data_IF_055751403865
#
_entry.id   IF_055751403865
#
_cell.length_a   1.000
_cell.length_b   1.000
_cell.length_c   1.000
_cell.angle_alpha   90.00
_cell.angle_beta   90.00
_cell.angle_gamma   90.00
#
_symmetry.space_group_name_H-M   'P 1'
#
loop_
_entity.id
_entity.type
_entity.pdbx_description
1 polymer ?
#
# COMPACT_ATOMS: atom_id res chain seq x y z
N UNK A 1 -8.09 -0.43 -15.41
CA UNK A 1 -8.38 -0.24 -13.59
C UNK A 1 -7.11 -0.63 -13.44
N UNK A 2 -6.33 -1.69 -13.19
CA UNK A 2 -4.49 -1.96 -12.46
C UNK A 2 -4.01 -0.92 -12.36
N UNK A 3 -3.65 0.11 -13.53
CA UNK A 3 -2.63 1.09 -13.61
C UNK A 3 -3.20 2.27 -12.63
N UNK A 4 -4.54 2.45 -12.94
CA UNK A 4 -5.08 3.44 -12.23
C UNK A 4 -5.19 3.36 -10.65
N UNK A 5 -5.23 1.99 -10.41
CA UNK A 5 -5.05 1.40 -8.99
C UNK A 5 -4.07 1.53 -8.18
N UNK A 6 -2.88 1.24 -8.69
CA UNK A 6 -1.84 1.47 -8.35
C UNK A 6 -1.09 2.46 -8.67
N UNK A 7 -1.46 3.68 -9.38
CA UNK A 7 -1.01 5.00 -9.26
C UNK A 7 -2.01 5.76 -7.96
N UNK A 8 -3.13 5.28 -7.66
CA UNK A 8 -3.53 5.73 -6.74
C UNK A 8 -3.00 5.65 -5.29
N UNK A 9 -2.48 4.02 -5.36
CA UNK A 9 -2.08 3.91 -3.91
C UNK A 9 -0.81 4.14 -3.51
N UNK A 10 -0.30 4.50 -4.87
CA UNK A 10 1.35 4.78 -4.68
C UNK A 10 1.06 6.18 -3.98
N UNK A 11 0.68 7.25 -4.82
CA UNK A 11 0.17 9.04 -3.99
C UNK A 11 -0.44 8.41 -2.53
N UNK A 12 -1.44 7.54 -2.53
CA UNK A 12 -1.73 7.31 -1.07
C UNK A 12 -0.90 6.73 -0.28
N UNK A 13 0.09 6.14 -0.43
CA UNK A 13 0.72 5.13 0.48
C UNK A 13 1.91 6.35 1.12
N UNK A 14 2.55 7.30 -0.45
CA UNK A 14 3.73 7.94 -0.05
C UNK A 14 3.05 9.09 0.81
N UNK A 15 1.76 9.64 0.52
CA UNK A 15 1.27 10.71 1.65
C UNK A 15 1.14 10.34 3.57
N UNK A 16 0.56 9.02 3.46
CA UNK A 16 0.00 8.65 4.42
C UNK A 16 1.13 7.64 5.11
N UNK A 17 2.44 7.51 4.99
CA UNK A 17 3.21 5.81 5.74
C UNK A 17 4.23 7.61 6.20
N UNK A 18 4.90 8.52 6.05
CA UNK A 18 5.96 8.96 7.03
C UNK A 18 7.30 8.89 6.81
N UNK A 19 7.69 8.93 7.67
CA UNK A 19 9.28 8.80 7.68
C UNK A 19 10.20 7.88 6.42
N UNK A 20 9.83 8.13 5.49
CA UNK A 20 10.33 7.47 4.32
C UNK A 20 11.79 7.32 4.29
N UNK A 21 12.26 6.52 4.56
CA UNK A 21 14.17 5.88 3.77
C UNK A 21 14.25 5.67 2.47
N UNK A 22 13.19 4.89 1.58
CA UNK A 22 14.17 4.13 0.67
C UNK A 22 11.99 3.87 -0.03
N UNK A 23 12.10 4.25 -1.40
CA UNK A 23 10.87 3.63 -2.10
C UNK A 23 11.62 2.76 -3.34
N UNK A 24 10.90 1.71 -3.37
CA UNK A 24 11.38 0.55 -4.13
C UNK A 24 9.76 0.27 -5.58
N UNK A 25 9.91 0.85 -6.62
CA UNK A 25 8.54 1.01 -7.42
C UNK A 25 8.78 -0.64 -8.78
N UNK A 26 9.81 -1.36 -8.47
CA UNK A 26 9.79 -2.15 -9.95
C UNK A 26 8.64 -3.43 -9.99
N UNK A 27 8.28 -3.61 -8.78
CA UNK A 27 6.89 -5.11 -8.71
C UNK A 27 6.18 -4.51 -7.57
N UNK A 28 5.31 -3.94 -8.02
CA UNK A 28 4.43 -2.81 -7.06
C UNK A 28 5.46 -1.67 -6.86
N UNK A 29 4.72 -0.84 -5.41
CA UNK A 29 5.39 -0.09 -4.71
C UNK A 29 5.54 -0.60 -3.14
N UNK A 30 6.91 -0.44 -3.16
CA UNK A 30 7.41 -0.46 -1.41
C UNK A 30 7.86 0.33 -1.40
N UNK A 31 7.63 0.79 -0.03
CA UNK A 31 8.24 1.44 1.01
C UNK A 31 8.68 1.29 2.18
N UNK A 32 10.03 2.09 2.26
CA UNK A 32 10.80 1.46 3.70
C UNK A 32 10.74 2.49 4.32
N UNK A 33 10.52 2.57 5.93
CA UNK A 33 10.81 3.74 6.62
C UNK A 33 11.64 3.72 7.65
N UNK A 34 11.97 5.00 7.93
CA UNK A 34 13.58 5.11 8.82
C UNK A 34 13.15 4.14 9.96
N UNK A 35 12.16 3.92 10.56
CA UNK A 35 12.14 2.71 11.94
C UNK A 35 12.22 1.20 11.19
N UNK A 36 12.71 1.00 9.78
CA UNK A 36 12.47 -0.37 9.51
C UNK A 36 10.86 -1.05 9.18
N UNK A 37 10.09 -0.02 9.61
CA UNK A 37 8.97 -0.86 9.15
C UNK A 37 8.92 -0.98 7.84
N UNK A 38 7.47 -1.17 6.93
CA UNK A 38 7.37 -1.25 5.22
C UNK A 38 6.10 -1.39 5.28
N UNK A 39 5.74 -1.08 3.73
CA UNK A 39 4.80 -1.47 3.33
C UNK A 39 4.71 -1.87 1.88
N UNK A 40 4.34 -2.98 1.10
CA UNK A 40 4.14 -3.38 -0.37
C UNK A 40 2.64 -3.33 -0.52
N UNK A 41 2.84 -2.62 -1.77
CA UNK A 41 1.04 -2.72 -2.69
C UNK A 41 1.40 -3.21 -4.20
N UNK A 42 1.15 -4.13 -4.24
CA UNK A 42 0.74 -4.31 -5.72
C UNK A 42 -0.44 -5.11 -6.19
N UNK A 43 -0.31 -5.68 -7.76
CA UNK A 43 -1.60 -6.22 -8.68
C UNK A 43 -1.08 -7.33 -8.91
N UNK A 44 -1.51 -8.34 -9.24
CA UNK A 44 -1.07 -9.49 -9.95
C UNK A 44 -1.14 -9.15 -11.40
N UNK A 45 -0.36 -9.71 -12.10
CA UNK A 45 -0.36 -9.88 -13.28
C UNK A 45 -1.38 -10.67 -13.78
N UNK A 46 -1.93 -12.13 -13.53
CA UNK A 46 -2.22 -12.82 -14.02
C UNK A 46 -3.56 -13.19 -13.30
N UNK A 47 -3.47 -12.51 -11.86
CA UNK A 47 -4.44 -12.63 -11.58
C UNK A 47 -5.79 -11.38 -11.01
N UNK A 48 -7.33 -11.43 -10.95
CA UNK A 48 -7.93 -10.33 -10.75
C UNK A 48 -7.36 -9.88 -8.89
N UNK A 49 -6.36 -9.86 -8.81
CA UNK A 49 -5.96 -9.98 -7.32
C UNK A 49 -5.25 -7.98 -7.20
N UNK A 50 -5.38 -8.00 -5.88
CA UNK A 50 -4.39 -7.08 -4.91
C UNK A 50 -3.82 -7.87 -4.07
N UNK A 51 -2.14 -6.93 -3.67
CA UNK A 51 -1.45 -7.59 -2.40
C UNK A 51 -1.04 -6.62 -2.03
N UNK A 52 -1.64 -6.51 -0.20
CA UNK A 52 -0.82 -5.55 0.44
C UNK A 52 -0.59 -6.53 1.18
N UNK A 53 0.80 -6.11 1.58
CA UNK A 53 1.77 -6.98 2.97
C UNK A 53 2.75 -5.50 3.56
N UNK A 54 2.70 -5.41 4.87
CA UNK A 54 3.16 -4.42 5.67
C UNK A 54 3.66 -5.57 6.93
N UNK A 55 4.94 -4.61 7.21
CA UNK A 55 5.28 -4.75 8.40
C UNK A 55 5.67 -3.86 9.78
N UNK A 56 4.82 -3.92 10.86
CA UNK A 56 5.25 -2.74 11.40
C UNK A 56 6.23 -3.65 12.53
N UNK A 57 6.67 -2.40 13.63
CA UNK A 57 7.55 -2.54 14.65
C UNK A 57 6.88 -3.20 15.88
N UNK A 58 5.66 -2.50 16.07
CA UNK A 58 4.56 -2.42 17.10
C UNK A 58 3.42 -3.18 16.09
N UNK A 59 2.75 -3.99 17.22
CA UNK A 59 1.25 -4.10 16.67
C UNK A 59 0.24 -2.96 16.73
N UNK A 60 0.51 -1.82 17.19
CA UNK A 60 -0.37 -0.64 16.87
C UNK A 60 0.26 0.20 15.66
N UNK A 61 1.26 0.18 15.64
CA UNK A 61 1.70 0.84 13.96
C UNK A 61 1.70 -0.18 13.20
N UNK A 62 1.17 -1.66 12.98
CA UNK A 62 1.15 -2.43 12.11
C UNK A 62 -0.53 -1.88 11.68
N UNK A 63 -1.41 -2.03 12.43
CA UNK A 63 -2.91 -1.67 12.71
C UNK A 63 -2.77 -0.87 12.29
N UNK A 64 -2.27 0.62 12.66
CA UNK A 64 -2.38 2.21 11.60
C UNK A 64 -2.25 1.80 10.78
N UNK A 65 -0.73 1.26 10.05
CA UNK A 65 -0.35 1.35 8.72
C UNK A 65 -1.65 0.23 7.71
N UNK A 66 -2.21 -0.58 8.80
CA UNK A 66 -3.21 -1.31 8.18
C UNK A 66 -4.69 -0.62 7.60
N UNK A 67 -4.82 0.22 8.61
CA UNK A 67 -5.77 1.13 8.38
C UNK A 67 -5.73 2.21 7.48
N UNK A 68 -4.81 3.03 7.41
CA UNK A 68 -4.42 3.85 6.50
C UNK A 68 -4.40 3.61 5.32
N UNK A 69 -3.99 1.79 4.66
CA UNK A 69 -3.73 1.57 3.37
C UNK A 69 -4.29 0.34 2.79
N UNK A 70 -4.94 -0.53 3.68
CA UNK A 70 -5.69 -1.54 2.89
C UNK A 70 -6.93 -1.24 3.44
N UNK A 71 -7.75 -0.18 3.80
CA UNK A 71 -9.11 0.33 3.83
C UNK A 71 -9.16 1.27 2.65
N UNK A 72 -7.63 2.04 2.04
CA UNK A 72 -7.91 2.79 0.89
C UNK A 72 -8.36 2.16 -0.26
N UNK A 73 -7.47 0.70 -0.20
CA UNK A 73 -7.54 -0.18 -1.66
C UNK A 73 -9.01 -0.47 -1.51
N UNK A 74 -9.81 -0.99 -0.66
CA UNK A 74 -10.77 -2.11 -0.25
C UNK A 74 -12.12 -0.18 -0.80
N UNK A 75 -11.91 0.69 -0.36
CA UNK A 75 -12.47 1.82 -0.41
C UNK A 75 -12.66 2.14 -2.00
N UNK A 76 -11.31 2.36 -2.52
CA UNK A 76 -11.32 2.31 -4.38
C UNK A 76 -11.73 1.52 -5.06
N UNK A 77 -11.80 0.51 -4.72
CA UNK A 77 -12.17 -0.81 -5.64
C UNK A 77 -13.92 -0.64 -5.40
N UNK A 78 -14.71 -0.49 -4.44
CA UNK A 78 -15.73 -0.65 -3.99
C UNK A 78 -16.41 0.21 -4.55
N UNK A 79 -15.83 1.78 -4.79
CA UNK A 79 -16.30 2.88 -5.25
C UNK A 79 -16.59 2.94 -6.86
N UNK A 80 -15.62 1.48 -7.47
CA UNK A 80 -15.53 1.51 -9.15
C UNK A 80 -16.10 0.00 -9.30
N UNK A 81 -16.79 -0.77 -8.30
CA UNK A 81 -17.61 -1.67 -8.64
C UNK A 81 -18.70 -1.55 -8.62
N UNK A 82 -19.52 -0.67 -7.92
CA UNK A 82 -21.02 0.12 -8.14
C UNK A 82 -21.19 0.54 -9.62
#
# INVERSE_FOLDING_TARGET
MKPYFMEHMKRHVLKEIGDVEKIIDIDGVRIERKNGSWVLVRVSGTEPKARVVIEGRSLEELEDLKNKIVEEARRFLDARMR
#
